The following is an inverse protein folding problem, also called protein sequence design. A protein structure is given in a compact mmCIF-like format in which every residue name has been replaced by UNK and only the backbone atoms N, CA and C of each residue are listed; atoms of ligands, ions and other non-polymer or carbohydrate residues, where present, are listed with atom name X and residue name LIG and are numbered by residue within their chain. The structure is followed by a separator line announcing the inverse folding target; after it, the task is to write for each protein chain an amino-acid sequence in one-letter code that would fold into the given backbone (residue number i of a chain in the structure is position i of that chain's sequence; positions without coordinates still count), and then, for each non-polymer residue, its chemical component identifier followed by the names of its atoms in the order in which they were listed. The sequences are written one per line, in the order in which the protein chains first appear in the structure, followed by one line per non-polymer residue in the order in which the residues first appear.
data_IF_200540880656
#
_entry.id   IF_200540880656
#
_cell.length_a   1.000
_cell.length_b   1.000
_cell.length_c   1.000
_cell.angle_alpha   90.00
_cell.angle_beta   90.00
_cell.angle_gamma   90.00
#
_symmetry.space_group_name_H-M   'P 1'
#
loop_
_entity.id
_entity.type
_entity.pdbx_description
1 polymer ?
#
# COMPACT_ATOMS: atom_id res chain seq x y z
N UNK A 1 32.46 17.65 -2.76
CA UNK A 1 32.85 16.00 -2.49
C UNK A 1 31.69 15.92 -3.05
N UNK A 2 31.06 14.90 -4.45
CA UNK A 2 32.06 14.39 -5.24
C UNK A 2 31.00 14.20 -6.45
N UNK A 3 31.55 13.35 -7.07
CA UNK A 3 30.97 12.68 -8.74
C UNK A 3 30.13 13.72 -9.80
N UNK A 4 30.96 14.44 -10.75
CA UNK A 4 30.99 14.68 -11.80
C UNK A 4 30.68 13.78 -13.01
N UNK A 5 29.51 12.84 -12.88
CA UNK A 5 29.14 11.91 -14.05
C UNK A 5 29.41 12.61 -15.09
N UNK A 6 30.42 11.83 -15.72
CA UNK A 6 30.74 12.60 -17.16
C UNK A 6 30.00 11.07 -17.86
N UNK A 7 28.84 11.41 -18.79
CA UNK A 7 28.18 10.77 -19.31
C UNK A 7 28.81 10.86 -20.85
N UNK A 8 29.44 10.36 -21.08
CA UNK A 8 30.27 9.55 -22.80
C UNK A 8 28.69 9.10 -23.49
N UNK A 9 28.52 10.02 -24.01
CA UNK A 9 27.70 10.66 -25.32
C UNK A 9 28.33 9.20 -26.38
N UNK A 10 27.86 7.94 -26.13
CA UNK A 10 28.43 7.39 -27.48
C UNK A 10 27.36 7.33 -28.53
N UNK A 11 27.72 8.35 -29.51
CA UNK A 11 27.72 8.37 -30.48
C UNK A 11 27.44 7.12 -31.82
N UNK A 12 26.25 6.92 -31.22
CA UNK A 12 25.66 5.54 -31.82
C UNK A 12 25.50 5.81 -33.56
N UNK A 13 26.99 5.50 -34.26
CA UNK A 13 26.89 5.45 -35.70
C UNK A 13 26.18 4.00 -36.06
N UNK A 14 25.78 3.89 -36.69
CA UNK A 14 24.83 2.10 -36.70
C UNK A 14 23.76 2.46 -37.55
N UNK A 15 23.64 2.02 -38.76
CA UNK A 15 22.93 1.56 -39.60
C UNK A 15 21.63 2.10 -40.28
N UNK A 16 21.65 2.75 -41.61
CA UNK A 16 20.44 3.29 -41.93
C UNK A 16 19.39 2.39 -42.94
N UNK A 17 18.73 1.62 -41.88
CA UNK A 17 17.39 1.19 -41.92
C UNK A 17 16.52 1.90 -41.43
N UNK A 18 15.78 2.83 -42.37
CA UNK A 18 14.42 4.01 -42.19
C UNK A 18 15.25 5.20 -41.91
N UNK A 19 15.13 5.99 -42.80
CA UNK A 19 15.12 7.52 -42.25
C UNK A 19 13.84 7.92 -41.93
N UNK A 20 12.92 7.73 -41.38
CA UNK A 20 12.02 7.55 -40.71
C UNK A 20 11.97 8.69 -39.37
N UNK A 21 11.01 9.76 -38.97
CA UNK A 21 11.78 10.58 -38.08
C UNK A 21 11.42 10.00 -36.63
N UNK A 22 12.17 10.05 -36.02
CA UNK A 22 11.95 9.61 -34.59
C UNK A 22 11.41 10.31 -33.28
N UNK A 23 10.30 9.80 -33.15
CA UNK A 23 9.61 10.70 -31.91
C UNK A 23 10.33 10.73 -30.30
N UNK A 24 11.70 10.51 -30.40
CA UNK A 24 12.06 9.86 -28.73
C UNK A 24 12.49 11.32 -28.58
N UNK A 25 11.04 11.33 -27.05
CA UNK A 25 11.44 12.30 -26.07
C UNK A 25 12.89 12.29 -25.49
N UNK A 26 13.60 13.74 -25.50
CA UNK A 26 14.95 14.38 -24.79
C UNK A 26 14.55 13.45 -23.78
N UNK A 27 15.95 13.03 -22.58
CA UNK A 27 15.66 12.67 -21.14
C UNK A 27 15.56 14.13 -20.27
N UNK A 28 15.23 14.24 -19.62
CA UNK A 28 14.98 15.10 -18.50
C UNK A 28 16.87 15.09 -17.69
N UNK A 29 16.82 15.98 -17.40
CA UNK A 29 18.72 16.14 -16.55
C UNK A 29 18.13 15.53 -15.39
N UNK A 30 17.23 15.95 -14.70
CA UNK A 30 16.78 15.75 -13.45
C UNK A 30 15.61 14.90 -13.55
N UNK A 31 16.30 13.98 -12.40
CA UNK A 31 16.46 12.66 -11.93
C UNK A 31 15.48 12.43 -10.97
N UNK A 32 14.68 11.63 -10.85
CA UNK A 32 14.03 11.57 -9.56
C UNK A 32 14.59 10.45 -8.38
N UNK A 33 15.07 10.65 -6.90
CA UNK A 33 15.37 9.48 -6.15
C UNK A 33 14.13 8.53 -5.57
N UNK A 34 14.60 6.96 -5.51
CA UNK A 34 13.86 6.68 -5.11
C UNK A 34 14.08 6.73 -3.43
N UNK A 35 12.89 6.23 -3.08
CA UNK A 35 13.30 6.43 -0.93
C UNK A 35 14.50 5.74 -0.68
N UNK A 36 15.43 5.00 -1.38
CA UNK A 36 16.58 4.25 -0.87
C UNK A 36 17.72 5.39 -1.29
N UNK A 37 17.65 5.63 -2.48
CA UNK A 37 18.57 6.44 -3.05
C UNK A 37 18.73 7.99 -2.47
N UNK A 38 17.27 8.40 -2.00
CA UNK A 38 17.52 9.49 -1.22
C UNK A 38 17.71 9.84 0.24
N UNK A 39 17.91 8.37 0.85
CA UNK A 39 18.68 8.06 1.95
C UNK A 39 20.04 8.50 1.94
N UNK A 40 20.89 7.74 0.80
CA UNK A 40 22.25 7.36 0.61
C UNK A 40 22.35 9.02 -0.14
N UNK A 41 21.75 9.70 -0.51
CA UNK A 41 22.29 10.79 -1.61
C UNK A 41 21.93 11.95 -0.23
N UNK A 42 21.23 11.91 0.50
CA UNK A 42 20.70 13.39 1.13
C UNK A 42 20.84 12.88 2.40
N UNK A 43 21.16 13.72 3.41
CA UNK A 43 21.52 13.58 5.13
C UNK A 43 19.82 13.90 5.79
N UNK A 44 20.06 13.29 6.93
CA UNK A 44 18.60 13.32 7.64
C UNK A 44 18.10 14.55 8.08
N UNK A 45 18.83 15.25 7.89
CA UNK A 45 18.48 17.03 8.34
C UNK A 45 17.99 18.09 6.39
N UNK A 46 18.48 17.02 5.59
CA UNK A 46 18.06 17.37 4.20
C UNK A 46 16.53 16.82 3.96
N UNK A 47 16.73 15.48 4.42
CA UNK A 47 15.26 15.37 3.98
C UNK A 47 14.00 15.43 4.82
N UNK A 48 14.19 15.73 5.96
CA UNK A 48 13.39 16.60 6.99
C UNK A 48 13.03 17.68 6.44
N UNK A 49 13.84 18.47 5.86
CA UNK A 49 13.52 20.07 5.12
C UNK A 49 12.63 19.69 4.26
N UNK A 50 13.25 18.68 2.79
CA UNK A 50 12.56 18.58 2.09
C UNK A 50 11.41 18.18 2.32
N UNK A 51 10.92 17.34 2.90
CA UNK A 51 9.66 16.51 3.80
C UNK A 51 8.94 17.42 4.10
N UNK A 52 9.50 18.53 5.16
CA UNK A 52 8.73 19.03 5.79
C UNK A 52 8.14 20.57 4.69
N UNK A 53 8.92 21.22 3.86
CA UNK A 53 8.64 22.08 2.49
C UNK A 53 7.36 21.28 2.00
N UNK A 54 7.62 20.54 1.70
CA UNK A 54 6.53 19.28 0.50
C UNK A 54 5.06 19.30 1.70
N UNK A 55 5.57 19.06 2.70
CA UNK A 55 4.01 18.99 3.38
C UNK A 55 3.14 20.77 4.21
N UNK A 56 3.95 21.25 4.19
CA UNK A 56 3.33 22.79 4.28
C UNK A 56 3.34 23.49 2.51
N UNK A 57 3.76 22.59 1.84
CA UNK A 57 3.12 23.33 0.39
C UNK A 57 1.87 22.91 0.20
N UNK A 58 1.80 21.61 0.31
CA UNK A 58 0.56 20.36 0.48
C UNK A 58 -0.50 20.90 1.46
N UNK A 59 0.17 21.21 2.45
CA UNK A 59 -0.85 22.13 3.37
C UNK A 59 -1.43 23.35 3.02
N UNK A 60 -1.06 23.93 2.20
CA UNK A 60 -1.68 24.81 2.16
C UNK A 60 -3.05 25.11 1.63
N UNK A 61 -4.23 25.62 1.58
CA UNK A 61 -5.55 25.59 0.99
C UNK A 61 -5.78 25.90 -0.13
N UNK A 62 -5.00 27.09 -1.08
CA UNK A 62 -4.53 27.08 -2.43
C UNK A 62 -4.33 26.07 -2.94
N UNK A 63 -3.39 24.94 -2.36
CA UNK A 63 -3.20 24.22 -3.34
C UNK A 63 -3.92 23.10 -3.50
N UNK A 64 -4.93 22.44 -2.48
CA UNK A 64 -5.85 21.68 -2.96
C UNK A 64 -7.11 22.19 -3.92
N UNK A 65 -7.00 21.08 -4.56
CA UNK A 65 -7.93 20.82 -6.09
C UNK A 65 -8.33 19.13 -6.00
N UNK A 66 -9.63 19.33 -5.83
CA UNK A 66 -10.50 17.86 -6.12
C UNK A 66 -10.95 18.26 -7.60
N UNK A 67 -11.45 17.05 -8.11
CA UNK A 67 -12.28 16.37 -9.03
C UNK A 67 -12.98 15.94 -8.44
N UNK A 68 -14.79 16.10 -9.03
CA UNK A 68 -15.68 14.90 -8.72
C UNK A 68 -14.99 13.48 -8.75
N UNK A 69 -16.08 12.72 -8.40
CA UNK A 69 -15.35 11.07 -8.06
C UNK A 69 -15.68 10.61 -10.14
N UNK A 70 -16.78 11.00 -10.50
CA UNK A 70 -16.93 10.79 -11.54
C UNK A 70 -15.91 11.45 -12.67
N UNK A 71 -15.67 12.10 -12.51
CA UNK A 71 -14.78 13.27 -13.26
C UNK A 71 -13.40 12.40 -13.10
N UNK A 72 -12.85 12.15 -11.56
CA UNK A 72 -11.19 11.73 -11.32
C UNK A 72 -11.29 9.88 -11.39
N UNK A 73 -11.97 9.43 -11.58
CA UNK A 73 -12.30 8.17 -11.94
C UNK A 73 -12.62 7.43 -13.36
N UNK A 74 -13.86 7.93 -14.09
CA UNK A 74 -14.23 7.55 -15.36
C UNK A 74 -14.16 8.38 -16.61
N UNK A 75 -13.97 9.41 -16.10
CA UNK A 75 -14.03 10.80 -17.52
C UNK A 75 -12.67 11.20 -17.52
N UNK A 76 -11.73 11.24 -16.90
CA UNK A 76 -10.22 12.14 -17.05
C UNK A 76 -9.41 10.93 -17.60
N UNK A 77 -9.56 9.43 -16.89
CA UNK A 77 -8.95 7.70 -17.31
C UNK A 77 -9.27 7.66 -19.21
N UNK A 78 -10.70 7.90 -19.05
CA UNK A 78 -11.07 7.17 -20.51
C UNK A 78 -10.82 8.62 -21.63
N UNK A 79 -10.69 9.68 -21.23
CA UNK A 79 -10.48 10.53 -22.71
C UNK A 79 -8.90 10.61 -22.65
N UNK A 80 -7.94 10.43 -21.37
CA UNK A 80 -6.60 10.32 -21.40
C UNK A 80 -6.25 8.56 -22.42
N UNK A 81 -6.83 7.66 -22.83
CA UNK A 81 -6.92 6.35 -22.99
C UNK A 81 -7.18 7.17 -24.53
N UNK A 82 -8.51 7.74 -24.79
CA UNK A 82 -8.39 8.21 -26.73
C UNK A 82 -7.85 9.35 -26.93
N UNK A 83 -6.86 10.18 -26.06
CA UNK A 83 -5.93 10.97 -26.52
C UNK A 83 -4.58 9.82 -26.48
N UNK A 84 -4.27 9.14 -25.93
CA UNK A 84 -3.14 7.87 -26.58
C UNK A 84 -3.61 7.42 -27.53
N UNK A 85 -4.71 6.71 -27.91
CA UNK A 85 -5.31 6.20 -29.10
C UNK A 85 -4.73 7.29 -30.26
N UNK A 86 -5.41 8.53 -30.40
CA UNK A 86 -5.00 9.39 -31.16
C UNK A 86 -4.03 9.81 -31.29
N UNK A 87 -3.05 9.92 -30.45
CA UNK A 87 -1.95 10.26 -30.68
C UNK A 87 -0.64 8.69 -31.75
N UNK A 88 -0.83 7.82 -30.85
CA UNK A 88 -0.76 6.74 -31.71
C UNK A 88 -1.22 6.64 -33.24
N UNK A 89 -2.13 7.06 -33.74
CA UNK A 89 -2.80 7.19 -34.82
C UNK A 89 -1.86 8.49 -35.87
N UNK A 90 -1.53 9.63 -35.07
CA UNK A 90 -1.59 10.08 -35.59
C UNK A 90 0.33 10.06 -35.74
N UNK A 91 0.78 9.43 -35.05
CA UNK A 91 2.13 9.25 -35.23
C UNK A 91 2.70 8.14 -36.35
N UNK A 92 1.56 7.24 -36.84
CA UNK A 92 1.33 6.36 -37.56
C UNK A 92 1.08 7.26 -39.05
N UNK A 93 0.07 8.15 -39.14
CA UNK A 93 -0.22 8.71 -40.25
C UNK A 93 0.84 9.67 -40.86
N UNK A 94 1.74 10.31 -39.73
CA UNK A 94 2.44 11.64 -39.78
C UNK A 94 4.15 10.66 -40.19
N UNK A 95 4.13 8.96 -40.26
CA UNK A 95 5.13 8.46 -40.60
C UNK A 95 4.90 7.92 -41.90
N UNK A 96 3.80 7.85 -42.41
CA UNK A 96 3.37 7.24 -43.84
C UNK A 96 3.61 8.50 -44.47
N UNK A 97 2.83 9.84 -44.04
CA UNK A 97 3.11 10.67 -45.25
C UNK A 97 4.51 11.19 -45.09
N UNK A 98 5.55 10.85 -44.42
CA UNK A 98 6.77 11.44 -44.31
C UNK A 98 7.34 10.69 -45.40
N UNK A 99 7.14 9.16 -45.24
CA UNK A 99 7.74 8.43 -45.95
C UNK A 99 7.23 8.79 -47.53
N UNK A 100 5.45 8.91 -48.17
CA UNK A 100 5.41 9.59 -49.01
C UNK A 100 5.94 10.34 -49.76
N UNK A 101 6.22 12.06 -48.59
CA UNK A 101 6.91 12.85 -49.42
C UNK A 101 8.09 12.44 -49.85
N UNK A 102 9.36 11.53 -49.17
CA UNK A 102 10.48 11.28 -49.63
C UNK A 102 10.34 10.44 -51.08
N UNK A 103 9.45 9.42 -51.27
CA UNK A 103 9.26 8.83 -51.93
C UNK A 103 8.79 9.92 -53.18
N UNK A 104 8.03 10.69 -53.20
CA UNK A 104 7.69 12.11 -54.09
C UNK A 104 9.17 12.85 -54.56
N UNK A 105 9.79 13.01 -53.47
CA UNK A 105 11.02 13.91 -53.46
C UNK A 105 12.30 13.25 -54.46
N UNK A 106 12.19 12.07 -54.32
CA UNK A 106 12.93 10.77 -54.99
C UNK A 106 12.47 10.37 -56.44
N UNK A 107 11.24 10.94 -56.53
CA UNK A 107 10.37 10.71 -58.10
C UNK A 107 10.97 11.95 -58.83
N UNK A 108 10.99 13.31 -57.90
CA UNK A 108 10.82 14.56 -58.86
C UNK A 108 12.61 14.69 -59.04
N UNK A 109 13.52 13.76 -58.31
CA UNK A 109 14.90 14.45 -58.53
C UNK A 109 14.98 13.21 -59.67
N UNK A 110 14.24 11.94 -59.66
CA UNK A 110 14.67 10.84 -61.27
C UNK A 110 13.66 11.73 -62.53
N UNK A 111 12.73 12.73 -61.90
CA UNK A 111 12.15 13.27 -63.46
C UNK A 111 13.36 14.33 -64.20
N UNK A 112 13.67 15.05 -63.38
CA UNK A 112 14.32 16.43 -62.89
C UNK A 112 15.61 15.95 -63.89
N UNK A 113 16.38 14.64 -63.80
CA UNK A 113 17.82 14.18 -64.10
C UNK A 113 17.66 13.45 -65.34
N UNK A 114 16.34 13.13 -65.77
CA UNK A 114 16.03 12.32 -67.33
C UNK A 114 15.64 13.66 -68.35
N UNK A 115 16.21 13.55 -69.25
CA UNK A 115 16.13 14.96 -70.11
C UNK A 115 14.96 14.75 -71.21
N UNK A 116 14.47 13.71 -71.09
CA UNK A 116 12.91 13.78 -71.76
C UNK A 116 11.84 13.97 -71.17
N UNK A 117 11.89 14.56 -69.87
CA UNK A 117 10.80 14.35 -68.94
C UNK A 117 10.10 15.54 -69.43
N UNK A 118 8.93 15.17 -69.84
CA UNK A 118 7.85 16.23 -70.07
C UNK A 118 7.97 17.45 -68.46
N UNK A 119 7.71 18.64 -68.57
CA UNK A 119 8.09 20.14 -67.44
C UNK A 119 6.93 19.96 -66.64
N UNK A 120 5.34 19.31 -67.42
CA UNK A 120 4.23 19.36 -66.81
C UNK A 120 3.98 18.76 -65.71
N UNK A 121 4.55 16.88 -65.93
CA UNK A 121 4.76 16.17 -64.78
C UNK A 121 5.50 16.23 -63.52
N UNK A 122 6.95 17.27 -63.83
CA UNK A 122 7.13 18.12 -62.80
C UNK A 122 6.65 18.87 -61.76
N UNK A 123 6.11 19.34 -62.32
CA UNK A 123 5.48 20.67 -61.91
C UNK A 123 3.82 19.87 -61.24
N UNK A 124 3.12 18.47 -61.82
CA UNK A 124 2.23 17.88 -60.83
C UNK A 124 3.05 17.28 -59.98
N UNK A 125 3.94 16.41 -59.67
CA UNK A 125 4.84 16.58 -58.54
C UNK A 125 5.28 16.85 -57.19
N UNK A 126 5.31 18.12 -57.72
CA UNK A 126 5.81 19.56 -56.73
C UNK A 126 4.48 19.82 -56.14
N UNK A 127 3.69 19.88 -56.54
CA UNK A 127 2.32 20.12 -56.08
C UNK A 127 1.77 18.90 -55.18
N UNK A 128 2.05 17.80 -55.94
CA UNK A 128 1.63 16.75 -54.57
C UNK A 128 2.85 16.56 -53.36
N UNK A 129 4.16 17.11 -53.58
CA UNK A 129 5.28 17.25 -52.18
C UNK A 129 4.79 18.55 -51.22
N UNK A 130 4.03 20.14 -51.95
CA UNK A 130 3.63 21.06 -51.09
C UNK A 130 2.54 20.50 -50.36
N UNK A 131 1.69 19.67 -50.98
CA UNK A 131 0.39 19.10 -50.06
C UNK A 131 0.44 18.26 -49.50
N UNK A 132 1.52 17.11 -49.34
CA UNK A 132 1.86 16.16 -48.56
C UNK A 132 2.52 16.91 -47.32
N UNK A 133 3.21 18.08 -47.58
CA UNK A 133 4.51 18.49 -46.48
C UNK A 133 2.98 19.70 -45.60
N UNK A 134 2.17 20.35 -46.36
CA UNK A 134 0.61 21.08 -45.67
C UNK A 134 0.16 19.87 -44.48
N UNK A 135 -0.52 18.58 -45.23
CA UNK A 135 -0.24 17.69 -44.34
C UNK A 135 0.39 17.34 -43.20
N UNK A 136 1.91 17.09 -43.52
CA UNK A 136 2.41 17.10 -42.27
C UNK A 136 2.67 17.72 -41.07
N UNK A 137 2.42 18.98 -41.49
CA UNK A 137 2.64 20.50 -40.58
C UNK A 137 1.03 20.33 -39.37
N UNK A 138 -0.17 19.82 -40.67
CA UNK A 138 -1.27 19.70 -39.49
C UNK A 138 -1.05 18.93 -38.61
N UNK A 139 -0.60 17.55 -39.22
CA UNK A 139 -0.78 15.83 -38.21
C UNK A 139 -0.15 16.79 -37.30
N UNK A 140 1.50 17.29 -37.36
CA UNK A 140 2.11 17.85 -35.92
C UNK A 140 1.79 19.02 -35.39
N UNK A 141 0.82 19.53 -35.60
CA UNK A 141 0.23 20.40 -34.81
C UNK A 141 -0.91 19.66 -34.09
N UNK A 142 -1.99 18.51 -34.66
CA UNK A 142 -2.64 17.67 -34.28
C UNK A 142 -2.48 16.80 -32.79
N UNK A 143 -0.97 16.55 -33.44
CA UNK A 143 -0.03 15.30 -32.13
C UNK A 143 0.64 16.33 -30.91
N UNK A 144 0.90 17.69 -31.37
CA UNK A 144 1.47 18.62 -30.10
C UNK A 144 -0.07 19.00 -29.27
N UNK A 145 -1.44 19.34 -30.23
CA UNK A 145 -2.34 19.44 -28.96
C UNK A 145 -3.17 18.26 -28.24
N UNK A 146 -3.19 17.11 -29.05
CA UNK A 146 -3.39 15.70 -28.04
C UNK A 146 -2.61 15.77 -26.82
N UNK A 147 -0.98 15.77 -27.56
CA UNK A 147 -0.07 15.49 -26.17
C UNK A 147 -0.04 16.54 -25.53
N UNK A 148 -0.44 17.56 -25.23
CA UNK A 148 -0.64 18.89 -24.70
C UNK A 148 -1.77 18.72 -23.50
N UNK A 149 -3.01 18.38 -24.35
CA UNK A 149 -3.80 17.94 -24.11
C UNK A 149 -4.11 16.38 -22.46
N UNK A 150 -3.13 15.38 -22.73
CA UNK A 150 -2.72 14.57 -22.15
C UNK A 150 -2.23 14.83 -21.17
N UNK A 151 -1.30 15.67 -21.00
CA UNK A 151 -0.48 16.07 -19.81
C UNK A 151 -1.04 17.14 -19.39
N UNK A 152 -1.87 17.68 -19.53
CA UNK A 152 -2.69 18.28 -18.85
C UNK A 152 -3.47 17.57 -17.71
N UNK A 153 -4.12 16.60 -18.83
CA UNK A 153 -4.80 16.04 -17.44
C UNK A 153 -4.36 14.69 -16.85
N UNK A 154 -3.50 14.75 -17.33
CA UNK A 154 -2.77 14.01 -16.35
C UNK A 154 -1.99 14.55 -15.52
N UNK A 155 -1.59 15.77 -15.50
CA UNK A 155 -0.99 16.98 -13.84
C UNK A 155 -2.32 16.68 -12.98
N UNK A 156 -3.59 17.02 -13.82
CA UNK A 156 -4.86 17.37 -12.82
C UNK A 156 -5.00 16.24 -11.58
N UNK A 157 -4.89 14.87 -12.63
CA UNK A 157 -5.36 13.48 -11.86
C UNK A 157 -3.81 13.71 -10.70
N UNK A 158 -2.87 13.82 -11.33
CA UNK A 158 -1.71 13.47 -10.07
C UNK A 158 -2.15 14.80 -9.10
N UNK A 159 -2.23 15.99 -9.29
CA UNK A 159 -2.97 17.17 -8.28
C UNK A 159 -4.13 16.44 -7.41
N UNK A 160 -5.14 16.07 -7.96
CA UNK A 160 -6.65 15.46 -7.66
C UNK A 160 -6.03 14.61 -6.48
N UNK A 161 -4.95 13.10 -7.01
CA UNK A 161 -4.51 12.47 -5.73
C UNK A 161 -3.90 13.17 -4.35
N UNK A 162 -2.80 13.62 -5.04
CA UNK A 162 -2.60 14.49 -3.69
C UNK A 162 -2.64 15.28 -3.01
N UNK A 163 -4.05 16.39 -3.48
CA UNK A 163 -4.93 16.88 -2.47
C UNK A 163 -5.97 15.90 -1.33
N UNK A 164 -6.84 14.94 -2.43
CA UNK A 164 -7.12 14.48 -1.50
C UNK A 164 -6.56 13.61 -0.58
N UNK A 165 -5.28 12.93 -0.92
CA UNK A 165 -4.36 12.63 0.35
C UNK A 165 -3.75 13.62 1.82
N UNK A 166 -3.73 14.66 1.27
CA UNK A 166 -3.37 16.07 2.15
C UNK A 166 -4.88 16.14 3.25
N UNK A 167 -6.45 15.84 1.82
CA UNK A 167 -6.98 16.56 2.79
C UNK A 167 -7.57 15.02 3.88
N UNK A 168 -7.22 14.38 3.50
CA UNK A 168 -7.65 12.46 4.42
C UNK A 168 -6.36 13.00 5.68
N UNK A 169 -5.11 13.41 5.26
CA UNK A 169 -4.26 13.59 6.59
C UNK A 169 -4.36 14.64 7.45
N UNK A 170 -5.49 15.64 6.83
CA UNK A 170 -6.09 16.78 7.86
C UNK A 170 -6.93 16.00 8.48
N UNK A 171 -8.07 15.76 8.40
CA UNK A 171 -9.22 14.85 8.70
C UNK A 171 -8.52 13.78 9.94
N UNK A 172 -7.44 12.93 9.51
CA UNK A 172 -7.24 11.69 10.50
C UNK A 172 -6.28 12.65 11.38
N UNK A 173 -5.18 14.19 11.42
CA UNK A 173 -4.89 15.23 12.28
C UNK A 173 -5.84 15.40 13.16
N UNK A 174 -6.81 16.08 12.55
CA UNK A 174 -7.61 16.70 13.59
C UNK A 174 -8.80 15.70 14.15
N UNK A 175 -8.83 13.94 13.95
CA UNK A 175 -9.42 13.30 14.50
C UNK A 175 -8.56 12.72 15.60
N UNK A 176 -7.13 12.77 15.41
CA UNK A 176 -6.23 12.50 16.66
C UNK A 176 -6.37 13.10 17.66
N UNK A 177 -6.42 14.43 16.85
CA UNK A 177 -6.41 15.81 18.48
C UNK A 177 -7.42 16.07 19.08
N UNK A 178 -8.95 15.40 18.81
CA UNK A 178 -9.64 15.24 19.55
C UNK A 178 -10.03 13.92 20.49
N UNK A 179 -9.38 13.40 20.23
CA UNK A 179 -8.93 11.97 20.48
C UNK A 179 -7.59 11.98 21.92
N UNK A 180 -6.78 12.74 21.50
CA UNK A 180 -6.07 13.14 22.59
C UNK A 180 -6.59 14.16 23.74
N UNK A 181 -7.63 15.24 23.31
CA UNK A 181 -8.28 15.55 23.90
C UNK A 181 -9.19 15.29 25.32
N UNK A 182 -9.87 14.10 24.75
CA UNK A 182 -10.73 13.19 25.27
C UNK A 182 -9.83 12.73 26.29
N UNK A 183 -9.03 11.61 26.09
CA UNK A 183 -7.80 10.84 26.83
C UNK A 183 -7.00 12.00 27.58
N UNK A 184 -6.90 13.04 27.51
CA UNK A 184 -6.71 14.19 28.62
C UNK A 184 -8.05 14.40 29.95
N UNK A 185 -8.77 14.66 28.94
CA UNK A 185 -10.40 14.91 30.02
C UNK A 185 -10.67 13.60 30.60
N UNK A 186 -10.45 12.66 30.27
CA UNK A 186 -10.55 11.38 31.35
C UNK A 186 -9.96 11.18 32.44
N UNK A 187 -8.42 11.23 31.91
CA UNK A 187 -7.39 11.57 32.84
C UNK A 187 -7.62 12.53 34.39
N UNK A 188 -8.23 13.62 33.69
CA UNK A 188 -8.80 15.11 34.88
C UNK A 188 -9.68 14.55 35.38
N UNK A 189 -10.65 13.84 35.24
CA UNK A 189 -11.68 13.19 35.14
C UNK A 189 -11.32 11.83 36.45
N UNK A 190 -10.69 11.42 36.13
CA UNK A 190 -9.80 10.26 36.71
C UNK A 190 -9.17 10.72 38.17
N UNK A 191 -8.53 11.91 37.49
CA UNK A 191 -7.61 12.25 38.85
C UNK A 191 -8.78 13.19 40.15
N UNK A 192 -9.53 13.92 39.52
CA UNK A 192 -10.56 14.38 40.29
C UNK A 192 -11.51 13.28 41.10
N UNK A 193 -12.08 12.64 40.59
CA UNK A 193 -12.53 11.35 41.78
C UNK A 193 -11.51 10.45 42.50
N UNK A 194 -10.54 10.64 41.51
CA UNK A 194 -8.79 9.96 43.05
C UNK A 194 -9.05 11.08 44.28
N UNK A 195 -9.04 12.11 43.68
CA UNK A 195 -8.43 12.88 44.74
C UNK A 195 -9.75 12.98 45.73
N UNK A 196 -11.28 12.98 45.23
CA UNK A 196 -12.76 13.55 45.78
C UNK A 196 -12.58 11.74 46.75
N UNK A 197 -12.15 10.53 46.45
CA UNK A 197 -11.95 9.68 47.56
C UNK A 197 -11.00 10.00 48.07
N UNK A 198 -10.10 10.16 47.95
CA UNK A 198 -9.06 10.70 49.60
C UNK A 198 -9.34 11.34 49.89
N UNK A 199 -9.98 12.55 49.78
CA UNK A 199 -10.88 13.80 50.66
C UNK A 199 -11.56 12.92 51.70
N UNK A 200 -12.82 11.83 51.51
CA UNK A 200 -13.94 11.12 52.26
C UNK A 200 -13.12 9.95 52.32
N UNK A 201 -11.86 9.18 52.15
CA UNK A 201 -11.52 8.99 53.38
C UNK A 201 -10.72 9.12 54.07
N UNK A 202 -10.00 10.38 54.31
CA UNK A 202 -9.73 11.49 55.13
C UNK A 202 -10.42 11.71 56.27
N UNK A 203 -11.82 11.99 55.58
CA UNK A 203 -12.94 12.93 56.40
C UNK A 203 -13.29 11.32 57.27
N UNK A 204 -13.70 10.48 56.96
CA UNK A 204 -13.81 9.12 57.28
C UNK A 204 -13.39 8.90 58.35
N UNK A 205 -11.32 8.62 58.21
CA UNK A 205 -10.60 8.67 59.17
C UNK A 205 -10.94 9.71 61.01
N UNK A 206 -10.78 10.63 60.15
CA UNK A 206 -11.12 11.60 60.96
C UNK A 206 -12.47 11.55 61.64
N UNK A 207 -13.61 10.75 61.42
CA UNK A 207 -14.98 10.63 61.95
C UNK A 207 -14.88 9.63 63.29
N UNK A 208 -13.85 8.49 62.51
CA UNK A 208 -13.50 7.48 63.45
C UNK A 208 -12.19 7.62 64.51
N UNK A 209 -11.54 8.29 64.63
CA UNK A 209 -10.83 8.85 65.36
C UNK A 209 -11.81 9.81 66.30
N UNK A 210 -12.62 10.90 66.20
CA UNK A 210 -13.09 11.56 66.86
C UNK A 210 -14.20 10.81 67.99
N UNK A 211 -15.04 9.67 67.02
CA UNK A 211 -15.70 8.55 67.93
C UNK A 211 -14.45 7.58 69.54
N UNK A 212 -13.28 6.81 68.56
CA UNK A 212 -12.51 6.75 69.32
C UNK A 212 -11.96 7.47 70.76
N UNK A 213 -12.11 8.77 70.32
CA UNK A 213 -11.68 9.71 71.22
C UNK A 213 -13.01 10.02 72.41
N UNK A 214 -14.29 9.93 71.53
CA UNK A 214 -15.41 10.28 72.46
C UNK A 214 -15.50 8.84 73.67
N UNK A 215 -15.07 7.83 72.96
CA UNK A 215 -15.57 6.66 73.56
C UNK A 215 -14.37 6.36 74.97
N UNK A 216 -13.06 6.84 74.80
CA UNK A 216 -11.90 7.23 75.57
C UNK A 216 -12.32 7.59 76.61
N UNK A 217 -13.37 9.02 76.30
CA UNK A 217 -13.44 10.31 77.46
C UNK A 217 -14.72 9.73 77.90
N UNK A 218 -15.38 9.00 77.76
CA UNK A 218 -16.65 8.30 78.34
C UNK A 218 -16.33 6.82 78.96
N UNK A 219 -15.16 6.26 78.84
CA UNK A 219 -14.62 5.32 79.89
C UNK A 219 -13.97 5.99 80.76
N UNK A 220 -12.96 6.99 80.65
CA UNK A 220 -12.48 7.97 81.58
C UNK A 220 -13.49 8.19 83.24
N UNK A 221 -14.79 8.52 82.49
CA UNK A 221 -16.08 9.18 83.17
C UNK A 221 -17.12 8.33 84.04
N UNK A 222 -16.92 6.82 83.70
CA UNK A 222 -17.57 6.07 84.14
C UNK A 222 -16.54 4.78 85.12
N UNK A 223 -16.57 5.04 86.49
CA UNK A 223 -15.25 3.86 87.48
C UNK A 223 -16.12 2.40 87.30
N UNK A 224 -17.04 2.33 86.85
CA UNK A 224 -17.22 1.00 87.16
C UNK A 224 -16.28 -0.50 86.54
N UNK A 225 -16.67 -1.38 87.58
CA UNK A 225 -15.20 -2.42 87.90
C UNK A 225 -15.13 -3.13 86.52
N UNK A 226 -14.14 -3.34 85.29
CA UNK A 226 -14.06 -3.62 84.22
C UNK A 226 -14.41 -5.12 83.91
N UNK A 227 -15.98 -5.29 83.08
CA UNK A 227 -15.59 -6.75 82.40
C UNK A 227 -15.24 -6.26 80.93
N UNK A 228 -14.51 -7.31 80.59
CA UNK A 228 -13.63 -7.12 79.44
C UNK A 228 -14.39 -6.61 78.27
N UNK A 229 -14.53 -5.86 77.80
CA UNK A 229 -15.00 -5.43 76.42
C UNK A 229 -13.55 -4.50 75.48
N UNK A 230 -12.72 -5.53 74.78
CA UNK A 230 -11.67 -4.83 74.08
C UNK A 230 -12.02 -3.80 73.59
N UNK A 231 -11.34 -2.31 73.77
CA UNK A 231 -11.42 -1.21 72.89
C UNK A 231 -11.53 -1.66 71.59
N UNK A 232 -11.91 -2.03 70.78
CA UNK A 232 -12.42 -2.02 69.40
C UNK A 232 -11.61 -0.76 68.40
N UNK A 233 -10.51 -0.42 68.31
CA UNK A 233 -10.00 0.86 67.60
C UNK A 233 -10.69 0.69 66.28
N UNK A 234 -11.67 1.59 65.98
CA UNK A 234 -12.26 1.56 64.86
C UNK A 234 -11.97 2.28 63.34
N UNK A 235 -10.73 3.20 64.00
CA UNK A 235 -9.92 4.02 63.41
C UNK A 235 -8.98 2.93 61.90
N UNK A 236 -8.53 1.91 62.52
CA UNK A 236 -7.52 1.02 62.56
C UNK A 236 -8.51 -0.36 61.14
N UNK A 237 -9.55 -0.24 61.55
CA UNK A 237 -10.50 -0.87 60.95
C UNK A 237 -10.68 0.07 59.37
N UNK A 238 -10.68 0.89 59.39
CA UNK A 238 -10.88 2.27 58.63
C UNK A 238 -9.51 2.08 57.56
N UNK A 239 -8.53 2.24 58.16
CA UNK A 239 -7.33 2.55 57.05
C UNK A 239 -7.17 1.12 56.68
N UNK A 240 -7.33 -0.14 57.25
CA UNK A 240 -7.28 -1.65 56.37
C UNK A 240 -8.30 -1.30 55.70
N UNK A 241 -9.58 -0.77 55.64
CA UNK A 241 -10.33 -0.39 54.18
C UNK A 241 -9.86 0.11 53.00
N UNK A 242 -9.18 1.47 53.36
CA UNK A 242 -8.68 2.22 52.43
C UNK A 242 -7.51 1.68 51.34
N UNK A 243 -6.44 0.85 52.62
CA UNK A 243 -5.42 0.11 51.73
C UNK A 243 -5.92 -0.88 51.01
N UNK A 244 -7.09 -1.41 51.16
CA UNK A 244 -7.69 -2.44 50.69
C UNK A 244 -8.45 -1.46 49.09
N UNK A 245 -9.37 -0.88 49.69
CA UNK A 245 -9.75 0.11 48.39
C UNK A 245 -8.71 0.43 47.24
N UNK A 246 -7.37 1.30 47.19
CA UNK A 246 -6.31 1.71 47.07
C UNK A 246 -6.06 0.08 46.21
N UNK A 247 -5.97 -0.80 46.47
CA UNK A 247 -5.10 -1.83 46.00
C UNK A 247 -6.49 -2.85 44.74
N UNK A 248 -7.57 -2.69 45.25
CA UNK A 248 -8.70 -3.18 43.90
C UNK A 248 -8.78 -2.40 43.07
N UNK A 249 -8.80 -0.82 42.73
CA UNK A 249 -8.83 -0.02 42.05
C UNK A 249 -7.47 0.22 41.20
N UNK A 250 -6.36 0.18 41.22
CA UNK A 250 -5.56 -0.62 40.90
C UNK A 250 -5.12 -1.88 40.25
N UNK A 251 -5.62 -2.89 40.74
CA UNK A 251 -5.71 -4.29 39.97
C UNK A 251 -6.50 -4.18 38.62
N UNK A 252 -7.70 -3.37 38.83
CA UNK A 252 -8.49 -3.67 37.53
C UNK A 252 -8.24 -3.25 36.41
N UNK A 253 -7.55 -2.18 36.24
CA UNK A 253 -6.77 -1.92 34.85
C UNK A 253 -5.43 -2.83 34.60
N UNK A 254 -5.30 -4.34 35.32
CA UNK A 254 -4.55 -5.43 34.57
C UNK A 254 -5.33 -6.21 33.81
N UNK A 255 -6.42 -6.34 33.76
CA UNK A 255 -7.69 -7.25 33.28
C UNK A 255 -8.37 -7.03 31.77
N UNK A 256 -7.61 -7.15 30.94
CA UNK A 256 -8.26 -7.81 29.50
C UNK A 256 -7.48 -8.62 28.83
N UNK A 257 -6.61 -9.00 28.92
CA UNK A 257 -5.19 -9.87 27.99
C UNK A 257 -5.25 -11.03 28.80
N UNK A 258 -5.28 -11.35 30.05
CA UNK A 258 -5.69 -12.87 30.43
C UNK A 258 -6.27 -14.18 30.59
N UNK A 259 -7.88 -12.99 30.32
CA UNK A 259 -9.21 -14.48 29.93
C UNK A 259 -9.51 -14.95 29.06
N UNK A 260 -8.65 -14.40 27.85
CA UNK A 260 -8.82 -15.43 26.51
C UNK A 260 -7.64 -16.96 26.68
N UNK A 261 -7.16 -16.75 27.28
CA UNK A 261 -6.08 -18.07 27.45
C UNK A 261 -6.90 -19.84 27.94
N UNK A 262 -7.90 -19.31 28.65
CA UNK A 262 -8.35 -20.66 29.29
C UNK A 262 -9.90 -21.99 28.34
N UNK A 263 -9.04 -21.46 27.02
CA UNK A 263 -10.26 -22.55 26.35
C UNK A 263 -9.34 -23.57 25.57
N UNK A 264 -8.17 -23.14 25.68
CA UNK A 264 -7.04 -23.97 25.07
C UNK A 264 -6.12 -24.68 25.59
N UNK A 265 -6.59 -25.80 25.92
CA UNK A 265 -5.38 -26.76 27.43
C UNK A 265 -6.28 -27.68 27.83
N UNK A 266 -7.09 -28.60 27.07
CA UNK A 266 -6.69 -30.00 27.03
C UNK A 266 -6.34 -31.01 25.65
N UNK A 267 -4.98 -31.22 26.14
CA UNK A 267 -4.33 -32.48 25.39
C UNK A 267 -2.95 -32.27 25.73
N UNK A 268 -1.93 -33.06 26.45
CA UNK A 268 -0.68 -33.47 26.16
C UNK A 268 -0.07 -33.40 27.73
N UNK A 269 -0.09 -33.85 28.27
CA UNK A 269 0.44 -34.49 29.42
C UNK A 269 2.11 -35.03 28.99
N UNK A 270 3.20 -34.46 29.39
CA UNK A 270 4.32 -35.50 29.98
C UNK A 270 5.68 -34.40 30.09
N UNK A 271 6.00 -34.84 31.46
CA UNK A 271 7.30 -34.65 32.13
C UNK A 271 8.58 -34.15 31.15
N UNK A 272 9.00 -32.88 32.13
CA UNK A 272 10.34 -33.34 32.36
C UNK A 272 10.68 -32.25 33.41
N UNK A 273 11.68 -32.44 34.51
CA UNK A 273 11.83 -31.26 36.02
C UNK A 273 13.55 -31.40 36.36
N UNK A 274 13.63 -30.64 36.67
CA UNK A 274 14.84 -29.89 37.24
C UNK A 274 15.70 -29.10 36.33
N UNK A 275 16.66 -27.67 36.65
CA UNK A 275 17.43 -27.59 37.58
C UNK A 275 17.28 -26.25 37.83
N UNK A 276 17.13 -25.68 39.29
CA UNK A 276 17.51 -24.06 39.79
C UNK A 276 19.13 -23.80 39.63
N UNK A 277 19.27 -23.07 39.27
CA UNK A 277 20.49 -22.15 39.56
C UNK A 277 20.05 -20.17 39.60
N UNK A 278 21.43 -19.73 40.97
CA UNK A 278 21.28 -18.75 41.00
C UNK A 278 22.33 -18.05 40.84
N UNK A 279 22.25 -16.63 40.61
CA UNK A 279 23.52 -16.15 40.70
C UNK A 279 24.09 -14.98 40.06
N UNK A 280 23.93 -13.71 39.74
CA UNK A 280 24.53 -12.58 39.77
C UNK A 280 24.30 -11.39 39.40
N UNK A 281 24.82 -10.04 39.68
CA UNK A 281 24.68 -9.18 39.42
C UNK A 281 24.62 -7.99 38.66
N UNK A 282 23.81 -7.06 38.53
CA UNK A 282 24.61 -5.69 38.68
C UNK A 282 24.71 -5.60 36.61
N UNK A 283 24.41 -4.82 35.84
CA UNK A 283 24.50 -3.96 34.54
C UNK A 283 23.15 -3.61 33.75
N UNK A 284 22.82 -2.20 34.43
CA UNK A 284 22.24 -1.12 33.65
C UNK A 284 22.11 -1.22 32.48
N UNK A 285 20.48 -2.32 31.73
CA UNK A 285 20.23 -2.05 30.41
C UNK A 285 18.98 -2.33 31.01
N UNK A 286 18.13 -1.39 30.17
CA UNK A 286 16.91 -1.36 30.39
C UNK A 286 16.39 -2.74 29.53
N UNK A 287 15.95 -3.83 30.32
CA UNK A 287 15.02 -4.98 29.84
C UNK A 287 13.99 -4.28 28.90
N UNK A 288 13.71 -4.49 27.84
CA UNK A 288 13.38 -4.29 26.64
C UNK A 288 12.16 -5.51 26.89
N UNK A 289 11.22 -5.35 27.59
CA UNK A 289 10.60 -6.69 27.47
C UNK A 289 10.12 -6.96 26.36
N UNK A 290 10.33 -8.73 26.31
CA UNK A 290 10.52 -9.48 25.20
C UNK A 290 8.93 -9.35 23.98
N UNK A 291 9.09 -8.45 23.30
CA UNK A 291 7.97 -8.48 22.10
C UNK A 291 7.49 -9.54 21.95
N UNK A 292 5.57 -9.24 22.47
CA UNK A 292 5.16 -10.57 22.09
C UNK A 292 4.62 -10.54 20.75
N UNK A 293 4.43 -12.26 20.63
CA UNK A 293 4.70 -12.71 19.04
C UNK A 293 3.85 -11.73 18.08
N UNK A 294 3.86 -11.39 17.43
CA UNK A 294 3.05 -10.44 16.48
C UNK A 294 2.28 -12.14 16.27
N UNK A 295 1.02 -12.05 16.15
CA UNK A 295 0.24 -12.68 15.70
C UNK A 295 0.46 -12.51 14.50
N UNK A 296 0.68 -13.65 13.30
CA UNK A 296 0.99 -14.11 11.91
C UNK A 296 -0.35 -14.09 11.86
N UNK A 297 -1.30 -13.07 10.91
CA UNK A 297 -1.96 -13.14 10.46
C UNK A 297 -2.28 -14.62 8.99
N UNK A 298 -2.66 -15.91 9.08
CA UNK A 298 -2.68 -16.54 8.50
C UNK A 298 -3.98 -16.22 7.60
N UNK A 299 -3.90 -15.16 6.61
CA UNK A 299 -5.11 -15.76 5.60
C UNK A 299 -5.03 -16.62 4.68
N UNK A 300 -5.81 -17.48 5.71
CA UNK A 300 -6.36 -18.85 4.92
C UNK A 300 -7.65 -18.58 4.87
N UNK A 301 -8.29 -17.99 4.14
CA UNK A 301 -9.98 -17.66 3.85
C UNK A 301 -10.34 -18.39 2.39
N UNK A 302 -10.52 -19.31 2.79
CA UNK A 302 -11.04 -20.12 1.32
C UNK A 302 -11.22 -21.71 1.21
N UNK A 303 -11.95 -21.72 2.56
CA UNK A 303 -12.66 -23.03 2.96
C UNK A 303 -14.01 -23.14 3.26
N UNK A 304 -14.80 -22.80 3.03
CA UNK A 304 -16.01 -23.99 3.98
C UNK A 304 -17.02 -24.54 3.07
N UNK A 305 -17.30 -25.84 4.25
CA UNK A 305 -18.22 -26.79 4.04
C UNK A 305 -18.05 -27.85 2.61
N UNK A 306 -17.96 -29.48 3.12
CA UNK A 306 -18.55 -29.77 3.97
C UNK A 306 -17.68 -31.41 4.09
N UNK A 307 -17.31 -31.86 4.70
CA UNK A 307 -17.54 -33.41 5.49
C UNK A 307 -17.10 -34.58 4.32
N UNK A 308 -16.12 -35.51 4.36
CA UNK A 308 -16.57 -36.96 4.13
C UNK A 308 -17.40 -37.46 3.91
N UNK A 309 -16.87 -38.40 2.75
CA UNK A 309 -16.65 -39.81 2.57
C UNK A 309 -15.84 -40.35 1.80
N UNK A 310 -15.09 -41.32 1.90
CA UNK A 310 -14.82 -42.70 1.21
C UNK A 310 -14.39 -42.32 -0.73
N UNK A 311 -12.76 -42.92 -0.42
CA UNK A 311 -12.06 -43.51 -1.78
C UNK A 311 -13.50 -44.21 -2.79
N UNK A 312 -13.20 -43.81 -3.75
CA UNK A 312 -13.89 -44.47 -5.02
C UNK A 312 -13.79 -43.81 -6.38
N UNK A 313 -13.88 -43.95 -7.25
CA UNK A 313 -14.15 -43.57 -8.46
C UNK A 313 -13.76 -42.03 -8.85
N UNK A 314 -12.93 -41.58 -9.60
CA UNK A 314 -12.33 -40.56 -10.01
C UNK A 314 -12.15 -40.59 -11.25
N UNK A 315 -12.88 -41.39 -12.23
CA UNK A 315 -12.09 -41.29 -13.74
C UNK A 315 -13.28 -40.53 -14.93
N UNK A 316 -14.47 -40.23 -13.59
CA UNK A 316 -15.65 -39.67 -15.46
C UNK A 316 -15.73 -38.03 -14.95
N UNK A 317 -15.71 -37.59 -13.90
CA UNK A 317 -15.09 -36.10 -13.30
C UNK A 317 -14.71 -35.43 -13.98
N UNK A 318 -13.20 -36.10 -13.88
CA UNK A 318 -11.82 -35.34 -14.85
C UNK A 318 -12.01 -35.43 -16.38
N UNK A 319 -12.97 -36.60 -16.77
CA UNK A 319 -12.98 -36.48 -18.27
C UNK A 319 -14.02 -35.65 -19.06
N UNK A 320 -15.18 -35.31 -18.18
CA UNK A 320 -16.10 -34.16 -18.52
C UNK A 320 -15.22 -33.21 -18.06
N UNK A 321 -15.07 -32.68 -17.32
CA UNK A 321 -13.60 -31.20 -17.37
C UNK A 321 -12.86 -31.32 -18.28
N UNK A 322 -12.04 -32.29 -19.01
CA UNK A 322 -11.29 -32.13 -20.32
C UNK A 322 -11.82 -31.50 -21.22
N UNK A 323 -13.09 -32.66 -21.68
CA UNK A 323 -13.88 -32.46 -22.45
C UNK A 323 -14.14 -30.54 -22.60
N UNK A 324 -15.08 -30.29 -21.40
CA UNK A 324 -15.41 -28.89 -21.23
C UNK A 324 -13.76 -28.06 -21.97
N UNK A 325 -13.06 -28.22 -20.96
CA UNK A 325 -11.72 -27.57 -21.61
C UNK A 325 -11.68 -27.51 -23.51
N UNK A 326 -11.49 -28.62 -23.77
CA UNK A 326 -11.42 -28.82 -25.20
C UNK A 326 -12.40 -27.92 -26.37
N UNK A 327 -13.76 -28.12 -25.56
CA UNK A 327 -14.72 -27.38 -26.32
C UNK A 327 -14.30 -25.47 -26.14
N UNK A 328 -14.01 -25.47 -24.94
CA UNK A 328 -13.96 -23.90 -25.06
C UNK A 328 -12.65 -23.10 -26.18
N UNK A 329 -11.80 -24.11 -25.91
CA UNK A 329 -10.60 -23.35 -26.71
C UNK A 329 -10.93 -23.75 -28.60
N UNK A 330 -11.86 -24.53 -29.03
CA UNK A 330 -12.76 -24.75 -30.14
C UNK A 330 -13.49 -23.50 -30.25
N UNK A 331 -14.38 -23.05 -29.24
CA UNK A 331 -14.94 -21.65 -29.75
C UNK A 331 -14.18 -20.05 -29.12
N UNK A 332 -12.51 -20.40 -29.11
CA UNK A 332 -11.75 -19.38 -29.37
C UNK A 332 -11.14 -19.41 -30.00
N UNK A 333 -11.32 -20.45 -31.41
CA UNK A 333 -10.12 -20.42 -32.52
C UNK A 333 -9.04 -20.51 -32.03
N UNK A 334 -8.84 -21.09 -31.25
CA UNK A 334 -6.90 -21.06 -30.40
C UNK A 334 -7.04 -22.50 -30.87
N UNK A 335 -6.70 -22.92 -32.40
CA UNK A 335 -6.05 -24.33 -32.60
C UNK A 335 -5.10 -24.57 -32.40
N UNK A 336 -4.10 -24.76 -31.29
CA UNK A 336 -2.79 -24.49 -30.82
C UNK A 336 -2.12 -26.15 -30.69
N UNK A 337 -1.31 -26.55 -32.17
CA UNK A 337 -1.08 -28.14 -32.21
C UNK A 337 -0.05 -28.50 -31.46
N UNK A 338 0.35 -27.41 -30.18
CA UNK A 338 1.77 -27.61 -29.77
C UNK A 338 0.83 -28.70 -28.03
N UNK A 339 -0.36 -28.54 -27.92
CA UNK A 339 -0.75 -29.36 -26.36
C UNK A 339 -1.35 -30.80 -27.21
N UNK A 340 -1.19 -31.65 -28.10
CA UNK A 340 -1.51 -32.46 -27.89
C UNK A 340 -0.39 -33.59 -27.27
N UNK A 341 -1.39 -33.91 -26.45
CA UNK A 341 -0.73 -35.04 -25.27
C UNK A 341 0.10 -36.42 -26.01
N UNK A 342 1.21 -36.79 -25.98
CA UNK A 342 1.81 -37.74 -26.57
C UNK A 342 1.00 -38.96 -26.08
N UNK A 343 1.07 -39.83 -27.21
CA UNK A 343 0.66 -41.38 -27.44
C UNK A 343 1.16 -42.25 -25.98
N UNK A 344 0.21 -42.71 -25.23
CA UNK A 344 0.16 -43.13 -23.79
C UNK A 344 1.30 -44.62 -24.29
N UNK A 345 2.71 -44.41 -24.26
CA UNK A 345 3.07 -45.58 -24.36
C UNK A 345 3.26 -46.08 -23.08
N UNK A 346 2.84 -47.75 -23.77
CA UNK A 346 3.04 -49.30 -22.65
C UNK A 346 4.40 -49.29 -21.57
N UNK A 347 4.17 -49.35 -20.29
CA UNK A 347 5.21 -49.71 -20.01
C UNK A 347 5.60 -51.02 -19.66
N UNK A 348 6.66 -51.32 -19.78
CA UNK A 348 7.14 -52.67 -19.71
C UNK A 348 8.38 -52.42 -19.23
N UNK A 349 9.08 -53.34 -18.20
CA UNK A 349 10.23 -53.59 -17.32
C UNK A 349 11.55 -53.60 -17.46
N UNK A 350 11.96 -53.38 -16.87
CA UNK A 350 13.53 -53.91 -16.65
C UNK A 350 14.91 -53.27 -17.01
N UNK A 351 15.76 -52.92 -16.10
CA UNK A 351 17.05 -53.08 -16.36
C UNK A 351 18.66 -52.03 -16.44
N UNK A 352 18.77 -51.57 -15.51
CA UNK A 352 20.34 -51.31 -14.96
C UNK A 352 21.00 -50.60 -16.16
N UNK A 353 22.62 -49.95 -15.73
CA UNK A 353 23.49 -48.77 -16.04
C UNK A 353 24.19 -48.56 -16.74
N UNK A 354 24.77 -48.17 -17.32
CA UNK A 354 25.99 -47.77 -18.14
C UNK A 354 26.51 -46.54 -18.40
N UNK A 355 27.32 -45.38 -17.08
CA UNK A 355 28.49 -44.81 -17.57
C UNK A 355 28.74 -44.66 -18.92
N UNK A 356 29.09 -43.17 -19.32
CA UNK A 356 30.10 -42.00 -19.65
C UNK A 356 29.87 -40.89 -20.35
N UNK A 357 30.32 -39.91 -19.42
CA UNK A 357 30.66 -38.54 -19.93
C UNK A 357 31.19 -38.64 -21.79
N UNK A 358 31.43 -37.38 -22.28
CA UNK A 358 31.14 -35.93 -22.08
C UNK A 358 30.77 -35.43 -23.52
N UNK A 359 30.79 -33.86 -23.58
CA UNK A 359 31.36 -33.01 -24.49
C UNK A 359 30.35 -31.73 -24.76
N UNK A 360 31.27 -30.66 -24.30
CA UNK A 360 30.96 -29.40 -24.32
C UNK A 360 29.71 -28.87 -25.70
N UNK A 361 29.40 -27.73 -25.45
CA UNK A 361 28.93 -26.25 -26.33
C UNK A 361 28.57 -25.50 -25.57
N UNK A 362 29.62 -24.31 -25.80
CA UNK A 362 29.25 -22.96 -25.57
C UNK A 362 27.93 -22.46 -26.66
N UNK A 363 27.08 -21.34 -26.34
CA UNK A 363 27.37 -20.32 -26.68
C UNK A 363 25.75 -19.96 -26.30
N UNK A 364 25.90 -17.90 -26.09
CA UNK A 364 25.49 -17.19 -26.63
C UNK A 364 23.94 -16.86 -26.71
N UNK A 365 23.73 -16.13 -25.54
CA UNK A 365 22.78 -14.65 -25.88
C UNK A 365 21.30 -14.75 -26.12
N UNK A 366 20.50 -13.66 -25.44
CA UNK A 366 19.81 -12.85 -25.05
C UNK A 366 18.36 -13.74 -25.63
N UNK A 367 17.21 -13.22 -24.73
CA UNK A 367 16.32 -11.96 -25.06
C UNK A 367 15.48 -11.70 -23.71
N UNK A 368 15.51 -10.09 -23.85
CA UNK A 368 14.85 -9.48 -22.78
C UNK A 368 13.08 -9.23 -23.73
N UNK A 369 12.86 -9.05 -22.14
CA UNK A 369 11.33 -8.61 -22.18
C UNK A 369 10.96 -8.64 -20.87
N UNK A 370 10.78 -7.31 -20.31
CA UNK A 370 9.24 -6.65 -20.17
C UNK A 370 8.33 -7.02 -18.91
N UNK A 371 8.84 -6.39 -18.02
CA UNK A 371 7.76 -6.43 -16.83
C UNK A 371 6.85 -4.70 -16.44
N UNK A 372 5.50 -5.00 -17.62
CA UNK A 372 4.95 -4.49 -17.68
C UNK A 372 3.47 -5.05 -16.90
N UNK A 373 3.16 -4.02 -15.96
CA UNK A 373 1.26 -4.26 -15.08
C UNK A 373 0.48 -5.26 -14.81
N UNK A 374 0.85 -5.90 -13.82
CA UNK A 374 -0.37 -6.74 -13.28
C UNK A 374 -1.71 -5.56 -12.74
N UNK A 375 -2.35 -4.95 -13.75
CA UNK A 375 -3.64 -4.16 -12.88
C UNK A 375 -4.42 -5.48 -12.06
N UNK A 376 -4.64 -5.10 -10.79
CA UNK A 376 -5.41 -6.03 -10.09
C UNK A 376 -6.81 -5.08 -10.09
N UNK A 377 -7.96 -5.64 -10.14
CA UNK A 377 -9.11 -5.91 -10.27
C UNK A 377 -9.91 -5.56 -8.86
N UNK A 378 -10.51 -4.34 -8.98
CA UNK A 378 -11.35 -4.22 -7.24
C UNK A 378 -12.05 -4.84 -7.02
N UNK A 379 -11.87 -5.89 -5.95
CA UNK A 379 -12.66 -6.32 -5.04
C UNK A 379 -13.64 -5.00 -4.41
N UNK A 380 -15.37 -5.11 -4.39
CA UNK A 380 -16.04 -4.51 -4.08
C UNK A 380 -16.40 -4.73 -2.32
N UNK A 381 -15.97 -3.76 -1.63
CA UNK A 381 -16.07 -3.24 -0.05
C UNK A 381 -15.14 -2.54 0.44
N UNK A 382 -14.99 -1.66 1.89
CA UNK A 382 -16.99 -1.08 2.59
C UNK A 382 -17.22 0.35 2.42
N UNK A 383 -17.12 0.68 1.41
CA UNK A 383 -17.66 1.91 0.76
C UNK A 383 -18.48 2.75 1.68
N UNK A 384 -19.65 1.84 1.91
CA UNK A 384 -21.16 2.53 2.57
C UNK A 384 -21.03 2.91 3.92
N UNK A 385 -19.68 2.65 4.51
CA UNK A 385 -19.61 3.03 5.79
C UNK A 385 -19.23 4.46 6.22
N UNK A 386 -18.07 4.87 5.12
CA UNK A 386 -17.57 5.80 4.75
C UNK A 386 -18.98 7.43 4.62
N UNK A 387 -19.96 6.87 3.73
CA UNK A 387 -20.94 7.70 3.41
C UNK A 387 -21.80 8.76 4.37
N UNK A 388 -22.03 7.42 5.45
CA UNK A 388 -22.85 7.51 6.53
C UNK A 388 -22.30 8.49 7.32
N UNK A 389 -21.25 9.10 7.38
CA UNK A 389 -20.27 9.75 8.44
C UNK A 389 -19.28 11.18 8.06
N UNK A 390 -20.17 11.38 6.44
CA UNK A 390 -20.40 12.87 6.16
C UNK A 390 -21.50 13.55 5.68
N UNK A 391 -22.15 12.87 5.79
CA UNK A 391 -23.80 13.24 6.05
C UNK A 391 -24.32 13.86 7.50
N UNK A 392 -23.55 12.97 8.52
CA UNK A 392 -23.98 13.56 9.89
C UNK A 392 -23.49 14.77 10.38
N UNK A 393 -22.20 15.43 9.22
CA UNK A 393 -21.60 16.31 9.67
C UNK A 393 -21.50 18.00 9.50
N UNK A 394 -22.66 18.12 8.48
CA UNK A 394 -22.71 19.28 7.95
C UNK A 394 -24.23 20.14 8.59
N UNK A 395 -24.05 19.74 10.14
CA UNK A 395 -25.15 20.85 11.22
C UNK A 395 -24.30 21.90 11.71
N UNK A 396 -24.00 22.90 12.14
CA UNK A 396 -23.68 24.23 12.27
C UNK A 396 -22.29 24.69 12.36
N UNK A 397 -22.49 25.61 11.21
CA UNK A 397 -21.84 26.66 11.45
C UNK A 397 -22.75 27.70 10.38
N UNK A 398 -23.13 28.52 10.93
CA UNK A 398 -23.74 29.43 10.45
C UNK A 398 -23.69 30.94 11.64
#
# INVERSE_FOLDING_TARGET
MGARDLVSSSSNLGSGSGSGPKFQTSPTKFKGFTLEAAKWTFSSEELQAIVSKAIKQSGEASSIRLLTPQAAFVEVPEELDRLTALQNELKVQYRLQARKRDALLKATYTYAEAPESSSQAIRSKLQEVSETTANLDRIAEELYHARDQAAQLSRMLTHHSGSALAMALRKLHSSFLKRVAEVQKLQECVSALEAERDDAWTQAQQVARDLDDLNDTLQMQDPSPAVSRQPSCRSSRVMASRKSSIRASKAGLRLSRSQRASIASQVGSSRLSYVSSAGTPVSFSYPIPPVPPIPRKLSSLGHIITTNTSALSTTSEMRALAQAQAELYGYLGIDDPELKPPPLRRSSIAASPSTMSPVARDNALRRMSDIADRRMTRGIGPLERFQVFMESGVGVFH
#
